data_IF_472308241609
#
_entry.id   IF_472308241609
#
_cell.length_a   1.000
_cell.length_b   1.000
_cell.length_c   1.000
_cell.angle_alpha   90.00
_cell.angle_beta   90.00
_cell.angle_gamma   90.00
#
_symmetry.space_group_name_H-M   'P 1'
#
loop_
_entity.id
_entity.type
_entity.pdbx_description
1 polymer ?
#
# COMPACT_ATOMS: atom_id res chain seq x y z
N UNK A 1 -14.78 14.42 6.91
CA UNK A 1 -13.98 13.23 5.60
C UNK A 1 -14.40 13.84 4.30
N UNK A 2 -14.10 12.99 2.83
CA UNK A 2 -14.20 13.73 1.71
C UNK A 2 -13.88 12.54 1.06
N UNK A 3 -14.51 11.87 0.46
CA UNK A 3 -14.96 10.28 -0.30
C UNK A 3 -14.52 10.42 -1.62
N UNK A 4 -14.01 9.84 -2.50
CA UNK A 4 -13.77 9.80 -3.83
C UNK A 4 -14.07 8.26 -4.51
N UNK A 5 -14.82 7.99 -5.13
CA UNK A 5 -15.23 6.87 -5.52
C UNK A 5 -14.01 6.58 -7.25
N UNK A 6 -13.00 6.77 -7.00
CA UNK A 6 -11.58 6.25 -7.34
C UNK A 6 -10.85 5.35 -7.43
N UNK A 7 -10.04 4.96 -7.98
CA UNK A 7 -8.54 3.71 -7.88
C UNK A 7 -7.34 4.59 -6.93
N UNK A 8 -6.69 4.19 -5.80
CA UNK A 8 -5.91 4.57 -5.29
C UNK A 8 -4.69 5.06 -6.50
N UNK A 9 -5.02 4.34 -7.43
CA UNK A 9 -3.39 4.94 -8.61
C UNK A 9 -3.81 6.15 -9.09
N UNK A 10 -5.15 6.49 -8.73
CA UNK A 10 -5.01 8.34 -9.15
C UNK A 10 -5.23 9.46 -8.16
N UNK A 11 -4.48 9.11 -7.17
CA UNK A 11 -4.36 9.39 -5.48
C UNK A 11 -3.81 10.83 -6.09
N UNK A 12 -2.81 11.06 -6.85
CA UNK A 12 -2.40 12.03 -7.42
C UNK A 12 -2.90 13.72 -8.03
N UNK A 13 -4.27 12.76 -8.80
CA UNK A 13 -4.85 13.58 -9.17
C UNK A 13 -5.86 14.75 -8.55
N UNK A 14 -5.47 14.34 -7.13
CA UNK A 14 -6.70 14.47 -6.18
C UNK A 14 -5.88 15.63 -5.16
N UNK A 15 -4.64 15.33 -4.78
CA UNK A 15 -4.23 15.57 -4.16
C UNK A 15 -3.33 16.76 -4.50
N UNK A 16 -3.32 18.08 -4.10
CA UNK A 16 -2.71 19.16 -4.19
C UNK A 16 -1.14 18.93 -4.33
N UNK A 17 -0.03 19.43 -5.40
CA UNK A 17 1.51 19.12 -5.42
C UNK A 17 1.90 19.71 -4.17
N UNK A 18 1.35 20.86 -3.15
CA UNK A 18 2.40 21.66 -2.00
C UNK A 18 1.49 20.53 -0.94
N UNK A 19 0.62 19.55 -1.01
CA UNK A 19 -0.03 19.26 0.37
C UNK A 19 1.12 18.14 0.81
N UNK A 20 0.94 18.43 2.23
CA UNK A 20 1.97 17.72 3.33
C UNK A 20 1.79 16.46 3.49
N UNK A 21 1.60 15.73 2.61
CA UNK A 21 1.09 14.45 2.81
C UNK A 21 2.02 13.23 3.87
N UNK A 22 1.52 13.16 4.55
CA UNK A 22 2.53 12.45 5.96
C UNK A 22 2.30 11.28 6.28
N UNK A 23 1.06 11.00 5.74
CA UNK A 23 0.79 8.86 5.94
C UNK A 23 0.24 8.89 4.57
N UNK A 24 0.30 7.85 4.03
CA UNK A 24 -0.53 6.84 3.09
C UNK A 24 -0.83 5.79 3.60
N UNK A 25 -2.33 4.83 3.76
CA UNK A 25 -2.50 3.96 4.29
C UNK A 25 -3.25 3.13 3.62
N UNK A 26 -2.90 1.79 2.96
CA UNK A 26 -3.40 0.55 2.42
C UNK A 26 -4.12 -0.40 3.20
N UNK A 27 -4.88 -0.70 3.40
CA UNK A 27 -5.32 -2.26 3.29
C UNK A 27 -5.96 -2.76 2.55
N UNK A 28 -5.06 -4.20 1.99
CA UNK A 28 -5.25 -4.39 0.96
C UNK A 28 -6.26 -5.90 0.78
N UNK A 29 -7.16 -6.03 0.04
CA UNK A 29 -8.33 -7.07 -0.01
C UNK A 29 -9.46 -6.62 -0.67
N UNK A 30 -10.63 -7.20 0.17
CA UNK A 30 -12.07 -6.94 0.03
C UNK A 30 -12.35 -6.39 1.04
N UNK A 31 -13.55 -5.72 0.93
CA UNK A 31 -14.29 -4.79 1.98
C UNK A 31 -15.03 -5.75 3.36
N UNK A 32 -14.69 -6.32 4.08
CA UNK A 32 -15.71 -6.97 4.96
C UNK A 32 -17.16 -6.37 4.59
N UNK A 33 -18.44 -7.45 4.65
CA UNK A 33 -19.55 -7.40 4.71
C UNK A 33 -19.51 -7.50 3.28
N UNK A 34 -18.94 -6.74 2.20
CA UNK A 34 -19.19 -6.27 0.95
C UNK A 34 -19.26 -7.33 -0.14
N UNK A 35 -19.13 -6.77 -1.58
CA UNK A 35 -18.87 -7.96 -2.84
C UNK A 35 -17.62 -8.50 -2.45
N UNK A 36 -16.73 -9.46 -2.53
CA UNK A 36 -16.25 -10.19 -2.74
C UNK A 36 -15.41 -10.08 -3.74
N UNK A 37 -15.76 -10.07 -5.07
CA UNK A 37 -15.24 -9.95 -6.40
C UNK A 37 -15.04 -8.71 -6.75
N UNK A 38 -15.45 -7.49 -5.41
CA UNK A 38 -14.53 -6.35 -5.25
C UNK A 38 -13.59 -6.17 -4.68
N UNK A 39 -11.65 -6.46 -5.26
CA UNK A 39 -10.80 -6.86 -4.37
C UNK A 39 -10.04 -5.83 -4.94
N UNK A 40 -8.66 -5.56 -4.36
CA UNK A 40 -7.64 -4.73 -4.87
C UNK A 40 -6.96 -5.83 -5.71
N UNK A 41 -6.29 -5.01 -6.92
CA UNK A 41 -5.30 -6.00 -7.61
C UNK A 41 -3.57 -6.11 -7.24
N UNK A 42 -3.28 -7.21 -7.53
CA UNK A 42 -1.70 -6.55 -8.05
C UNK A 42 -1.25 -5.27 -8.99
N UNK A 43 -1.71 -5.17 -10.11
CA UNK A 43 -1.64 -4.20 -11.05
C UNK A 43 -1.78 -2.86 -10.52
N UNK A 44 -3.13 -2.85 -9.82
CA UNK A 44 -3.05 -1.44 -9.42
C UNK A 44 -2.87 -0.74 -8.21
N UNK A 45 -2.21 -2.04 -7.69
CA UNK A 45 -1.88 -2.22 -6.51
C UNK A 45 -0.10 -1.09 -6.67
N UNK A 46 0.57 -1.98 -7.38
CA UNK A 46 2.22 -1.06 -7.83
C UNK A 46 1.75 0.05 -8.04
N UNK A 47 0.72 0.50 -9.46
CA UNK A 47 0.46 1.75 -9.53
C UNK A 47 0.00 3.30 -8.44
N UNK A 48 -0.26 2.41 -7.48
CA UNK A 48 -0.82 3.16 -5.93
C UNK A 48 -0.15 3.06 -5.30
N UNK A 49 1.20 2.54 -5.18
CA UNK A 49 2.33 2.72 -4.49
C UNK A 49 3.05 3.37 -5.69
N UNK A 50 3.61 3.30 -6.82
CA UNK A 50 4.44 4.41 -7.29
C UNK A 50 3.52 5.76 -7.19
N UNK A 51 2.05 6.07 -7.06
CA UNK A 51 1.62 7.49 -6.98
C UNK A 51 1.85 8.09 -5.30
N UNK A 52 2.14 6.52 -4.32
CA UNK A 52 2.03 7.07 -2.98
C UNK A 52 3.71 7.45 -3.08
N UNK A 53 4.88 7.31 -3.49
CA UNK A 53 5.88 7.38 -3.32
C UNK A 53 6.25 8.67 -3.81
N UNK A 54 5.34 9.15 -4.53
CA UNK A 54 5.43 10.58 -5.28
C UNK A 54 5.10 11.44 -4.14
N UNK A 55 3.71 11.55 -3.95
CA UNK A 55 3.08 12.31 -3.08
C UNK A 55 3.30 11.99 -1.39
N UNK A 56 4.05 11.39 -0.63
CA UNK A 56 4.16 11.31 0.71
C UNK A 56 6.03 12.37 1.08
N UNK A 57 5.79 12.92 1.68
CA UNK A 57 6.65 13.97 1.42
C UNK A 57 7.92 13.20 2.92
N UNK A 58 9.36 13.99 2.86
CA UNK A 58 9.90 13.39 3.63
C UNK A 58 9.69 13.43 5.24
N UNK A 59 9.97 12.35 5.87
CA UNK A 59 9.46 11.97 7.28
C UNK A 59 8.45 11.48 6.92
N UNK A 60 7.69 11.52 6.08
CA UNK A 60 6.54 10.50 6.00
C UNK A 60 6.28 9.01 5.86
N UNK A 61 5.21 8.24 5.86
CA UNK A 61 5.07 6.69 5.83
C UNK A 61 4.34 6.08 5.17
N UNK A 62 4.14 5.14 4.12
CA UNK A 62 3.34 4.36 3.55
C UNK A 62 3.36 2.82 4.69
N UNK A 63 1.95 2.92 4.43
CA UNK A 63 1.73 1.73 5.74
C UNK A 63 0.61 1.02 4.88
N UNK A 64 1.20 -0.20 4.84
CA UNK A 64 0.33 -1.30 3.86
C UNK A 64 0.27 -2.31 4.70
N UNK A 65 -1.27 -2.80 4.73
CA UNK A 65 -1.50 -3.54 5.30
C UNK A 65 -2.13 -4.67 4.54
N UNK A 66 -1.68 -6.06 4.05
CA UNK A 66 -2.25 -7.39 3.21
C UNK A 66 -3.02 -8.27 3.71
N UNK A 67 -3.98 -8.39 3.24
CA UNK A 67 -4.60 -9.63 3.46
C UNK A 67 -3.91 -11.02 2.86
N UNK A 68 -2.97 -11.72 3.17
CA UNK A 68 -2.83 -12.53 2.08
C UNK A 68 -3.86 -13.72 2.27
N UNK A 69 -4.73 -13.99 3.40
CA UNK A 69 -5.56 -15.26 3.02
C UNK A 69 -6.45 -15.57 1.99
N UNK A 70 -6.53 -14.94 0.83
CA UNK A 70 -7.89 -14.76 -0.39
C UNK A 70 -6.95 -15.29 -1.16
N UNK A 71 -7.96 -15.81 -2.45
CA UNK A 71 -7.52 -16.07 -3.92
C UNK A 71 -6.60 -14.17 -4.27
N UNK A 72 -5.39 -14.44 -4.74
CA UNK A 72 -4.40 -13.29 -5.27
C UNK A 72 -3.78 -12.53 -4.24
N UNK A 73 -3.82 -12.72 -2.66
CA UNK A 73 -3.64 -11.83 -2.14
C UNK A 73 -2.09 -12.64 -1.84
N UNK A 74 -1.35 -13.53 -1.94
CA UNK A 74 -0.21 -13.52 -1.98
C UNK A 74 0.51 -13.22 -3.02
N UNK A 75 -0.10 -13.07 -4.60
CA UNK A 75 0.39 -11.89 -6.04
C UNK A 75 0.55 -10.65 -5.02
N UNK A 76 -0.01 -10.63 -4.66
CA UNK A 76 -0.53 -8.82 -4.36
C UNK A 76 0.66 -8.53 -3.11
N UNK A 77 1.09 -9.44 -2.26
CA UNK A 77 2.14 -9.33 -1.13
C UNK A 77 3.20 -9.05 -2.07
N UNK A 78 3.62 -10.26 -2.92
CA UNK A 78 4.84 -10.32 -3.66
C UNK A 78 4.92 -8.80 -4.55
N UNK A 79 4.30 -8.05 -5.35
CA UNK A 79 4.22 -7.00 -5.52
C UNK A 79 4.63 -5.87 -4.85
N UNK A 80 4.02 -5.85 -3.37
CA UNK A 80 4.53 -4.73 -2.26
C UNK A 80 5.51 -5.28 -1.77
N UNK A 81 6.22 -6.55 -1.82
CA UNK A 81 7.48 -6.53 -1.21
C UNK A 81 8.77 -6.40 -2.71
N UNK A 82 7.88 -6.21 -4.03
CA UNK A 82 8.87 -6.20 -4.87
C UNK A 82 9.78 -5.01 -5.15
N UNK A 83 8.14 -3.31 -4.86
CA UNK A 83 8.19 -2.33 -4.92
C UNK A 83 9.15 -1.88 -3.76
N UNK A 84 8.95 -2.28 -2.48
CA UNK A 84 9.87 -2.41 -1.37
C UNK A 84 10.99 -2.44 -1.34
N UNK A 85 11.44 -3.50 -1.80
CA UNK A 85 13.11 -3.87 -2.13
C UNK A 85 13.90 -3.44 -3.35
N UNK A 86 12.99 -2.35 -4.00
CA UNK A 86 13.76 -1.68 -4.93
C UNK A 86 13.90 -0.02 -4.89
N UNK A 87 13.38 -0.27 -3.81
CA UNK A 87 13.47 1.68 -3.15
C UNK A 87 14.88 2.03 -2.73
N UNK A 88 15.46 3.19 -2.85
CA UNK A 88 16.61 3.71 -2.63
C UNK A 88 16.67 3.60 -1.32
N UNK A 89 18.13 3.08 -0.79
CA UNK A 89 18.08 2.72 0.72
C UNK A 89 18.52 4.08 1.48
N UNK A 90 19.48 5.07 0.70
CA UNK A 90 19.45 6.26 1.22
C UNK A 90 18.37 7.31 1.64
N UNK A 91 17.09 7.06 0.98
CA UNK A 91 16.18 8.03 0.89
C UNK A 91 15.12 7.26 1.60
N UNK A 92 15.03 5.89 2.03
CA UNK A 92 14.01 5.07 2.16
C UNK A 92 14.43 4.16 3.32
N UNK A 93 13.45 3.48 4.27
CA UNK A 93 13.57 2.32 4.93
C UNK A 93 12.35 1.35 4.87
N UNK A 94 12.56 0.38 4.23
CA UNK A 94 11.07 -0.45 4.20
C UNK A 94 11.42 -1.71 5.30
N UNK A 95 10.71 -1.64 5.82
CA UNK A 95 10.25 -3.00 6.88
C UNK A 95 8.49 -3.91 7.17
N UNK A 96 9.22 -4.94 7.04
CA UNK A 96 8.19 -6.29 7.29
C UNK A 96 7.89 -6.98 8.20
N UNK A 97 6.50 -6.43 8.56
CA UNK A 97 6.14 -7.93 10.09
C UNK A 97 4.98 -8.35 9.77
N UNK A 98 5.49 -9.76 10.03
CA UNK A 98 4.30 -10.87 10.11
C UNK A 98 3.90 -11.75 11.26
N UNK A 99 3.36 -12.45 11.02
CA UNK A 99 3.12 -13.30 12.50
C UNK A 99 3.87 -14.58 12.29
N UNK A 100 4.58 -14.61 13.02
CA UNK A 100 5.35 -15.94 12.97
C UNK A 100 4.49 -17.60 13.29
N UNK A 101 3.46 -17.57 14.02
CA UNK A 101 2.74 -18.64 14.19
C UNK A 101 1.25 -18.51 13.48
N UNK A 102 1.14 -17.75 12.52
CA UNK A 102 -0.22 -17.62 11.94
C UNK A 102 0.27 -17.42 10.04
N UNK A 103 0.43 -18.49 9.61
CA UNK A 103 0.85 -18.70 8.08
C UNK A 103 -0.37 -17.76 7.13
N UNK A 104 -1.76 -17.36 7.77
CA UNK A 104 -2.38 -16.70 6.69
C UNK A 104 -2.35 -15.41 7.85
N UNK A 105 -2.38 -14.86 8.39
CA UNK A 105 -2.34 -13.97 8.80
C UNK A 105 -2.30 -12.39 7.92
N UNK A 106 -2.53 -11.24 7.99
CA UNK A 106 -2.30 -10.34 7.44
C UNK A 106 -0.17 -9.53 7.63
N UNK A 107 0.21 -9.54 6.61
CA UNK A 107 1.54 -9.16 6.55
C UNK A 107 1.48 -7.43 6.24
N UNK A 108 1.82 -6.94 7.20
CA UNK A 108 2.12 -5.56 7.23
C UNK A 108 3.45 -5.23 6.91
N UNK A 109 3.65 -4.00 5.67
CA UNK A 109 5.25 -3.86 5.19
C UNK A 109 4.58 -2.52 5.43
N UNK A 110 6.11 -1.24 6.13
CA UNK A 110 6.20 0.00 6.66
C UNK A 110 7.35 0.62 5.35
N UNK A 111 6.94 1.44 4.51
CA UNK A 111 7.98 2.15 3.65
C UNK A 111 7.86 3.59 4.68
N UNK A 112 8.94 4.15 5.22
CA UNK A 112 9.30 5.43 5.74
C UNK A 112 10.31 5.86 4.73
N UNK A 113 9.70 7.43 3.86
CA UNK A 113 10.72 8.09 3.41
C UNK A 113 11.54 9.22 4.35
N UNK A 114 12.69 8.62 4.07
CA UNK A 114 13.86 9.83 5.03
C UNK A 114 13.65 11.36 4.98
#
# INVERSE_FOLDING_TARGET
>A
VKLFCIRHSRMEDIIPKDSPVRLVAFNLGYLPGGDKQIITVPETTELALQAASRIVGSGGLISVLVYIGHLGGRDELDIVESFASRLPVDTWVSCKFEMINRPVAPVHVLLHKK
#
